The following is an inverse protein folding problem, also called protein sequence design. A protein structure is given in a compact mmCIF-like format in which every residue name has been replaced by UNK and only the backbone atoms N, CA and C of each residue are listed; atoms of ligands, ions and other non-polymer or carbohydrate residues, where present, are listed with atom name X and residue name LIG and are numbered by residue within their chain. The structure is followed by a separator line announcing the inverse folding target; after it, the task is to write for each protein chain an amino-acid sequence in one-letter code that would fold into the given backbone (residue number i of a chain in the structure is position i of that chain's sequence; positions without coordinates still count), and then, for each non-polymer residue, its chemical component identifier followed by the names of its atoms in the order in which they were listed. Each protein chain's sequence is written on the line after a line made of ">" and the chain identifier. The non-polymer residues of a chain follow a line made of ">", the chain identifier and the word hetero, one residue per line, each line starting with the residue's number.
data_IF_747114659867
#
_entry.id   IF_747114659867
#
_cell.length_a   1.000
_cell.length_b   1.000
_cell.length_c   1.000
_cell.angle_alpha   90.00
_cell.angle_beta   90.00
_cell.angle_gamma   90.00
#
_symmetry.space_group_name_H-M   'P 1'
#
loop_
_entity.id
_entity.type
_entity.pdbx_description
1 polymer ?
#
# COMPACT_ATOMS: atom_id res chain seq x y z
N UNK A 1 3.24 31.14 -41.93
CA UNK A 1 4.13 29.70 -41.48
C UNK A 1 4.78 29.64 -39.84
N UNK A 2 4.40 29.36 -39.42
CA UNK A 2 5.09 28.91 -37.79
C UNK A 2 4.62 28.16 -36.99
N UNK A 3 4.90 27.05 -37.68
CA UNK A 3 3.96 25.87 -36.84
C UNK A 3 5.04 24.99 -35.72
N UNK A 4 4.30 25.89 -34.47
CA UNK A 4 5.06 25.62 -32.50
C UNK A 4 4.85 24.02 -32.50
N UNK A 5 6.17 23.23 -33.11
CA UNK A 5 5.82 22.62 -32.29
C UNK A 5 6.22 21.94 -30.83
N UNK A 6 5.37 21.50 -30.44
CA UNK A 6 4.95 21.32 -28.74
C UNK A 6 5.57 19.91 -28.66
N UNK A 7 7.21 19.64 -28.55
CA UNK A 7 7.97 18.75 -27.82
C UNK A 7 7.21 18.04 -26.58
N UNK A 8 6.59 17.04 -26.76
CA UNK A 8 5.72 17.07 -25.76
C UNK A 8 6.87 16.26 -24.96
N UNK A 9 8.05 16.95 -23.88
CA UNK A 9 8.51 16.32 -22.66
C UNK A 9 8.07 15.16 -23.09
N UNK A 10 8.68 13.97 -22.81
CA UNK A 10 8.21 12.64 -22.18
C UNK A 10 9.40 12.95 -21.07
N UNK A 11 8.30 13.17 -19.57
CA UNK A 11 9.38 13.09 -18.59
C UNK A 11 9.84 11.37 -18.76
N UNK A 12 10.74 11.21 -18.11
CA UNK A 12 11.27 9.91 -17.91
C UNK A 12 10.72 9.12 -17.03
N UNK A 13 9.92 7.94 -17.23
CA UNK A 13 9.40 6.71 -16.22
C UNK A 13 9.42 7.45 -14.76
N UNK A 14 8.64 7.62 -14.30
CA UNK A 14 8.53 7.36 -12.62
C UNK A 14 8.89 6.01 -11.82
N UNK A 15 9.74 6.36 -11.15
CA UNK A 15 10.69 5.49 -10.42
C UNK A 15 9.62 4.52 -9.68
N UNK A 16 8.64 3.87 -9.63
CA UNK A 16 8.24 3.04 -9.62
C UNK A 16 9.03 1.93 -9.23
N UNK A 17 9.35 1.25 -7.83
CA UNK A 17 10.43 0.06 -7.03
C UNK A 17 9.18 -0.71 -6.51
N UNK A 18 9.37 -2.03 -6.51
CA UNK A 18 9.12 -2.91 -6.01
C UNK A 18 9.91 -2.76 -4.27
N UNK A 19 9.18 -2.56 -3.23
CA UNK A 19 10.00 -3.07 -2.55
C UNK A 19 8.69 -4.17 -1.22
N UNK A 20 9.49 -4.61 -0.19
CA UNK A 20 8.94 -5.65 0.45
C UNK A 20 8.78 -4.96 2.17
N UNK A 21 7.82 -5.33 2.83
CA UNK A 21 7.50 -5.00 4.32
C UNK A 21 7.98 -5.68 5.00
N UNK A 22 8.72 -6.70 5.92
CA UNK A 22 8.67 -8.16 6.59
C UNK A 22 8.88 -7.46 7.81
N UNK A 23 9.12 -6.89 8.85
CA UNK A 23 9.19 -6.46 10.13
C UNK A 23 8.60 -5.36 10.86
N UNK A 24 8.20 -4.26 10.41
CA UNK A 24 7.53 -3.35 11.29
C UNK A 24 6.11 -4.55 12.50
N UNK A 25 6.66 -4.06 13.63
CA UNK A 25 5.46 -4.14 14.74
C UNK A 25 4.48 -3.10 14.26
N UNK A 26 3.36 -2.83 13.94
CA UNK A 26 2.30 -2.04 13.52
C UNK A 26 1.23 -2.63 14.68
N UNK A 27 0.95 -1.36 15.33
CA UNK A 27 0.00 -1.24 16.88
C UNK A 27 0.06 -3.11 17.51
N UNK A 28 -0.86 -3.72 17.11
CA UNK A 28 -1.06 -4.63 17.80
C UNK A 28 -0.85 -6.06 17.34
N UNK A 29 -0.62 -5.66 15.96
CA UNK A 29 -0.32 -7.21 14.75
C UNK A 29 1.30 -6.87 14.83
N UNK A 30 1.62 -8.06 14.14
CA UNK A 30 3.33 -8.52 13.40
C UNK A 30 2.56 -9.03 12.18
N UNK A 31 3.90 -8.89 11.09
CA UNK A 31 3.78 -9.00 9.73
C UNK A 31 4.73 -10.33 10.15
N UNK A 32 3.68 -11.78 9.50
CA UNK A 32 4.47 -13.04 9.57
C UNK A 32 4.36 -13.37 8.04
N UNK A 33 3.85 -12.75 7.15
CA UNK A 33 4.41 -12.70 5.58
C UNK A 33 4.76 -11.36 4.96
N UNK A 34 5.91 -11.59 4.10
CA UNK A 34 5.98 -10.36 3.60
C UNK A 34 5.31 -9.89 2.67
N UNK A 35 5.33 -8.62 2.94
CA UNK A 35 4.26 -7.45 2.14
C UNK A 35 4.40 -6.98 0.74
N UNK A 36 4.49 -7.50 -0.13
CA UNK A 36 5.18 -7.10 -1.48
C UNK A 36 4.40 -5.10 -1.67
N UNK A 37 4.80 -4.37 -1.74
CA UNK A 37 4.54 -3.15 -2.12
C UNK A 37 4.95 -1.98 -3.68
N UNK A 38 4.08 -1.64 -3.94
CA UNK A 38 4.87 -0.22 -5.20
C UNK A 38 5.20 0.79 -3.83
N UNK A 39 6.62 1.18 -4.29
CA UNK A 39 6.99 2.52 -3.72
C UNK A 39 7.29 3.41 -5.34
N UNK A 40 6.55 4.90 -4.93
CA UNK A 40 6.39 6.15 -6.26
C UNK A 40 7.32 6.99 -5.23
N UNK A 41 8.15 7.96 -5.86
CA UNK A 41 8.58 9.16 -5.74
C UNK A 41 7.08 10.09 -5.89
N UNK A 42 6.48 11.07 -5.20
CA UNK A 42 5.25 11.66 -6.05
C UNK A 42 6.35 13.53 -5.10
N UNK A 43 5.35 14.59 -5.67
CA UNK A 43 5.92 15.60 -5.28
C UNK A 43 6.26 15.74 -4.32
N UNK A 44 5.89 15.63 -3.09
CA UNK A 44 5.73 16.43 -1.94
C UNK A 44 6.20 14.72 -1.28
N UNK A 45 6.71 13.73 -1.15
CA UNK A 45 7.14 12.57 -1.07
C UNK A 45 7.41 11.17 -1.71
N UNK A 46 6.41 10.18 -0.60
CA UNK A 46 6.50 8.57 -1.03
C UNK A 46 5.54 8.18 -0.87
N UNK A 47 4.48 7.92 -1.84
CA UNK A 47 3.28 6.88 -2.24
C UNK A 47 4.06 5.61 -1.81
N UNK A 48 3.42 4.50 -0.60
CA UNK A 48 3.21 3.35 -0.94
C UNK A 48 2.19 2.62 -1.10
N UNK A 49 1.94 1.44 -1.93
CA UNK A 49 0.84 0.86 -2.15
C UNK A 49 0.48 -0.59 -2.80
N UNK A 50 -0.30 -1.00 -2.41
CA UNK A 50 -0.78 -2.68 -3.07
C UNK A 50 -1.52 -2.36 -3.70
N UNK A 51 -1.33 -3.80 -4.56
CA UNK A 51 -2.52 -4.15 -5.97
C UNK A 51 -3.27 -5.21 -5.75
N UNK A 52 -3.32 -5.63 -4.36
CA UNK A 52 -4.21 -6.34 -3.91
C UNK A 52 -5.38 -5.71 -3.13
N UNK A 53 -5.29 -5.15 -2.31
CA UNK A 53 -6.38 -4.41 -1.70
C UNK A 53 -6.30 -3.20 -1.72
N UNK A 54 -6.03 -2.43 -2.49
CA UNK A 54 -5.81 -1.56 -3.55
C UNK A 54 -5.37 -0.25 -1.96
N UNK A 55 -4.73 -0.84 -1.11
CA UNK A 55 -4.59 0.45 0.66
C UNK A 55 -3.18 1.10 0.05
N UNK A 56 -3.32 2.11 0.62
CA UNK A 56 -2.11 2.77 0.10
C UNK A 56 -1.81 3.96 1.51
N UNK A 57 -0.61 4.32 1.72
CA UNK A 57 0.12 5.04 2.16
C UNK A 57 1.15 6.40 2.10
N UNK A 58 0.89 7.46 2.73
CA UNK A 58 2.06 8.25 2.14
C UNK A 58 2.87 9.10 3.24
N UNK A 59 4.26 9.47 2.95
CA UNK A 59 5.22 10.61 3.62
C UNK A 59 5.86 10.91 3.18
N UNK A 60 6.67 11.41 4.26
CA UNK A 60 8.31 12.74 3.70
C UNK A 60 9.37 11.80 3.68
N UNK A 61 9.12 10.93 3.89
CA UNK A 61 10.21 9.22 3.68
C UNK A 61 9.48 8.16 3.54
N UNK A 62 10.48 7.03 3.13
CA UNK A 62 9.82 5.70 2.90
C UNK A 62 9.66 5.13 3.81
N UNK A 63 9.65 5.16 5.42
CA UNK A 63 9.63 4.24 6.84
C UNK A 63 7.83 5.17 6.55
N UNK A 64 8.36 6.57 7.14
CA UNK A 64 6.90 7.34 6.76
C UNK A 64 5.66 6.72 6.14
N UNK A 65 5.65 6.22 5.13
CA UNK A 65 4.69 5.80 4.04
C UNK A 65 4.55 4.67 4.17
N UNK A 66 5.45 3.81 4.65
CA UNK A 66 5.26 2.27 4.61
C UNK A 66 4.57 2.10 6.46
N UNK A 67 5.06 2.72 7.34
CA UNK A 67 4.21 3.28 8.28
C UNK A 67 2.27 3.38 8.58
N UNK A 68 2.32 4.69 7.30
CA UNK A 68 1.13 4.62 7.34
C UNK A 68 0.35 3.87 6.32
N UNK A 69 1.31 3.08 5.13
CA UNK A 69 0.41 2.41 4.49
C UNK A 69 -0.19 0.77 5.49
N UNK A 70 0.61 1.01 6.56
CA UNK A 70 0.06 -0.62 7.19
C UNK A 70 -0.73 0.17 8.06
N UNK A 71 -0.67 1.34 8.74
CA UNK A 71 -2.02 1.75 9.77
C UNK A 71 -3.04 1.69 8.64
N UNK A 72 -3.01 1.86 7.21
CA UNK A 72 -4.51 1.81 6.57
C UNK A 72 -4.81 0.75 6.55
N UNK A 73 -4.02 -0.05 5.91
CA UNK A 73 -4.23 -1.98 6.32
C UNK A 73 -4.93 -2.53 7.42
N UNK A 74 -4.48 -1.95 8.38
CA UNK A 74 -4.74 -2.65 9.66
C UNK A 74 -6.00 -2.15 9.74
N UNK A 75 -6.80 -0.69 9.59
CA UNK A 75 -7.70 -0.01 9.87
C UNK A 75 -8.90 -0.78 8.98
N UNK A 76 -8.23 -1.28 7.62
CA UNK A 76 -9.46 -1.87 6.63
C UNK A 76 -9.60 -3.13 7.42
N UNK A 77 -8.40 -4.06 7.60
CA UNK A 77 -8.52 -5.23 8.67
C UNK A 77 -9.60 -5.43 9.52
N UNK A 78 -9.96 -4.37 10.25
CA UNK A 78 -10.35 -4.52 11.57
C UNK A 78 -12.23 -4.33 10.99
N UNK A 79 -12.17 -3.10 10.12
CA UNK A 79 -13.37 -2.58 9.34
C UNK A 79 -14.03 -4.56 8.35
N UNK A 80 -13.20 -5.16 8.01
CA UNK A 80 -12.80 -6.28 7.38
C UNK A 80 -13.63 -7.43 8.33
N UNK A 81 -13.55 -7.72 9.61
CA UNK A 81 -13.61 -8.75 10.33
C UNK A 81 -15.10 -7.77 10.79
N UNK A 82 -15.08 -6.99 10.86
CA UNK A 82 -16.54 -6.16 11.86
C UNK A 82 -17.75 -6.51 10.91
N UNK A 83 -16.99 -7.08 9.38
CA UNK A 83 -18.28 -6.93 8.60
C UNK A 83 -18.31 -8.43 7.76
N UNK A 84 -17.38 -9.43 8.36
CA UNK A 84 -16.76 -10.66 7.38
C UNK A 84 -18.18 -11.16 7.18
N UNK A 85 -19.20 -11.36 7.38
CA UNK A 85 -20.40 -12.43 7.20
C UNK A 85 -21.37 -11.29 6.07
N UNK A 86 -20.98 -10.34 5.60
CA UNK A 86 -21.80 -9.86 4.46
C UNK A 86 -21.00 -9.35 3.41
N UNK A 87 -19.35 -9.78 3.72
CA UNK A 87 -18.53 -9.46 2.42
C UNK A 87 -18.66 -9.95 1.01
N UNK A 88 -18.68 -9.24 -0.16
CA UNK A 88 -18.39 -9.17 -1.18
C UNK A 88 -17.18 -10.47 -1.49
N UNK A 89 -17.50 -11.16 -2.61
CA UNK A 89 -16.33 -12.24 -2.44
C UNK A 89 -14.96 -11.92 -2.82
N UNK A 90 -14.80 -10.82 -3.62
CA UNK A 90 -13.80 -10.02 -4.01
C UNK A 90 -12.88 -9.34 -2.75
N UNK A 91 -13.97 -9.05 -1.83
CA UNK A 91 -13.64 -8.07 -0.45
C UNK A 91 -12.77 -9.29 0.49
N UNK A 92 -13.43 -10.24 0.54
CA UNK A 92 -13.42 -11.63 0.77
C UNK A 92 -12.12 -11.79 0.58
N UNK A 93 -11.51 -11.82 -0.14
CA UNK A 93 -10.47 -12.23 -0.42
C UNK A 93 -9.18 -11.22 -0.35
N UNK A 94 -9.28 -10.13 0.37
CA UNK A 94 -8.74 -9.40 0.58
C UNK A 94 -8.86 -9.66 2.40
N UNK A 95 -9.29 -9.98 2.80
CA UNK A 95 -9.74 -10.25 4.16
C UNK A 95 -8.91 -11.05 4.46
N UNK A 96 -8.51 -12.75 3.08
CA UNK A 96 -7.79 -13.89 3.28
C UNK A 96 -6.42 -13.40 3.17
N UNK A 97 -6.27 -12.06 2.53
CA UNK A 97 -5.10 -11.89 2.48
C UNK A 97 -4.38 -11.08 3.00
N UNK A 98 -4.70 -10.41 3.89
CA UNK A 98 -4.64 -9.44 4.52
C UNK A 98 -4.22 -10.26 5.95
N UNK A 99 -4.91 -11.44 5.97
CA UNK A 99 -4.86 -12.38 7.49
C UNK A 99 -3.90 -13.66 7.46
N UNK A 100 -3.28 -13.34 6.14
CA UNK A 100 -2.41 -14.68 5.90
C UNK A 100 -0.91 -13.36 5.99
N UNK A 101 -1.12 -12.43 6.21
CA UNK A 101 0.55 -11.68 6.32
C UNK A 101 0.20 -10.78 7.03
N UNK A 102 -0.34 -10.66 8.34
CA UNK A 102 -0.60 -10.09 9.78
C UNK A 102 -1.10 -10.80 10.88
N UNK A 103 -0.73 -10.94 11.46
CA UNK A 103 -1.16 -11.61 13.01
C UNK A 103 -1.15 -10.71 14.28
N UNK A 104 -2.17 -10.88 15.20
CA UNK A 104 -2.68 -10.08 16.28
C UNK A 104 -1.30 -10.98 17.17
N UNK A 105 -0.57 -10.20 18.15
CA UNK A 105 -0.40 -10.22 18.83
C UNK A 105 -0.73 -10.23 20.40
N UNK A 106 -0.50 -11.65 20.66
CA UNK A 106 -1.53 -11.98 22.32
C UNK A 106 -0.37 -11.66 23.40
#
# INVERSE_FOLDING_TARGET
>A
MATRKISATITPRRSQRKDTIEKPNCRNYRIVQSIEVTVELVEDGYLVSDVVTRQYGVGKTKAEAKEDYLRTLIDYLEILIEHRERLAEDIQQHLAFITSHLQLIR
#
